data_IF_392728570695
#
_entry.id   IF_392728570695
#
_cell.length_a   1.000
_cell.length_b   1.000
_cell.length_c   1.000
_cell.angle_alpha   90.00
_cell.angle_beta   90.00
_cell.angle_gamma   90.00
#
_symmetry.space_group_name_H-M   'P 1'
#
loop_
_entity.id
_entity.type
_entity.pdbx_description
1 polymer ?
#
# COMPACT_ATOMS: atom_id res chain seq x y z
N UNK A 1 8.66 -16.24 0.05
CA UNK A 1 9.73 -15.58 -0.29
C UNK A 1 9.59 -13.58 -0.13
N UNK A 2 8.48 -13.54 -0.87
CA UNK A 2 8.31 -11.98 -0.90
C UNK A 2 8.37 -10.80 0.35
N UNK A 3 7.65 -11.66 1.31
CA UNK A 3 7.97 -11.26 2.98
C UNK A 3 9.32 -10.80 3.34
N UNK A 4 9.95 -11.82 3.24
CA UNK A 4 11.67 -11.85 3.97
C UNK A 4 12.02 -10.24 3.06
N UNK A 5 11.89 -10.25 2.15
CA UNK A 5 12.67 -9.17 1.25
C UNK A 5 11.76 -7.69 1.42
N UNK A 6 10.69 -7.71 2.08
CA UNK A 6 9.59 -6.71 2.53
C UNK A 6 10.44 -6.32 4.16
N UNK A 7 11.08 -7.27 4.50
CA UNK A 7 11.41 -7.19 6.27
C UNK A 7 12.86 -6.87 6.15
N UNK A 8 13.85 -7.00 5.53
CA UNK A 8 14.86 -6.13 4.87
C UNK A 8 14.74 -5.17 4.24
N UNK A 9 13.69 -4.46 3.74
CA UNK A 9 13.33 -3.47 3.68
C UNK A 9 13.04 -2.57 4.90
N UNK A 10 12.25 -2.99 4.84
CA UNK A 10 11.73 -2.48 6.60
C UNK A 10 13.11 -2.34 7.47
N UNK A 11 14.08 -2.87 7.87
CA UNK A 11 14.98 -2.60 8.17
C UNK A 11 15.64 -1.58 7.91
N UNK A 12 16.24 -1.93 6.68
CA UNK A 12 16.95 -0.90 6.11
C UNK A 12 16.68 1.09 6.41
N UNK A 13 14.75 1.06 5.99
CA UNK A 13 14.45 2.16 6.00
C UNK A 13 14.19 2.63 7.63
N UNK A 14 14.05 2.11 8.77
CA UNK A 14 14.52 2.53 9.93
C UNK A 14 15.94 2.54 10.26
N UNK A 15 16.93 1.97 9.64
CA UNK A 15 18.02 1.94 10.39
C UNK A 15 18.26 3.31 9.67
N UNK A 16 18.47 3.44 8.57
CA UNK A 16 18.99 5.00 7.44
C UNK A 16 18.70 6.49 8.52
N UNK A 17 17.60 6.32 9.37
CA UNK A 17 16.71 7.22 9.96
C UNK A 17 17.99 7.78 10.81
N UNK A 18 18.96 7.34 11.39
CA UNK A 18 19.78 7.52 12.74
C UNK A 18 20.73 8.06 11.78
N UNK A 19 21.48 8.15 10.64
CA UNK A 19 22.71 8.76 10.48
C UNK A 19 22.71 9.80 9.32
N UNK A 20 21.35 10.37 8.64
CA UNK A 20 21.47 11.04 8.07
C UNK A 20 21.25 12.99 8.23
N UNK A 21 22.30 13.73 8.55
CA UNK A 21 21.86 15.14 9.27
C UNK A 21 21.26 15.46 7.95
N UNK A 22 19.79 16.20 8.46
CA UNK A 22 18.71 16.97 7.69
C UNK A 22 17.66 15.92 6.54
N UNK A 23 16.70 15.36 6.53
CA UNK A 23 15.82 15.33 6.21
C UNK A 23 15.20 16.33 5.69
N UNK A 24 14.96 16.85 4.81
CA UNK A 24 13.46 17.81 4.81
C UNK A 24 12.22 17.44 5.05
N UNK A 25 11.55 18.25 5.94
CA UNK A 25 10.70 17.58 6.50
C UNK A 25 9.60 16.90 5.40
N UNK A 26 9.32 16.91 4.43
CA UNK A 26 8.71 16.69 3.07
C UNK A 26 9.17 15.34 3.30
N UNK A 27 10.16 14.49 2.96
CA UNK A 27 10.52 13.47 3.00
C UNK A 27 10.64 12.26 4.23
N UNK A 28 10.55 13.50 5.74
CA UNK A 28 10.62 12.73 6.66
C UNK A 28 8.85 12.57 6.48
N UNK A 29 7.87 13.22 6.13
CA UNK A 29 6.39 12.91 6.20
C UNK A 29 5.98 11.91 5.02
N UNK A 30 6.63 11.82 4.12
CA UNK A 30 6.24 11.06 3.05
C UNK A 30 7.04 9.37 3.54
N UNK A 31 8.08 9.34 4.50
CA UNK A 31 8.27 8.29 4.58
C UNK A 31 7.25 7.64 6.11
N UNK A 32 7.13 8.52 6.92
CA UNK A 32 5.64 8.10 7.95
C UNK A 32 4.70 7.62 6.66
N UNK A 33 4.31 8.11 6.15
CA UNK A 33 2.92 7.59 5.20
C UNK A 33 3.12 6.78 4.75
N UNK A 34 4.54 6.24 4.12
CA UNK A 34 4.73 4.55 3.60
C UNK A 34 4.81 3.71 4.88
N UNK A 35 4.91 4.21 5.62
CA UNK A 35 5.28 3.25 7.02
C UNK A 35 3.69 3.00 7.41
N UNK A 36 2.99 4.24 7.48
CA UNK A 36 1.20 3.96 7.94
C UNK A 36 0.88 2.55 6.48
N UNK A 37 0.81 3.47 5.56
CA UNK A 37 0.31 2.67 4.40
C UNK A 37 0.93 0.81 4.21
N UNK A 38 2.57 0.88 5.21
CA UNK A 38 2.78 -0.22 4.91
C UNK A 38 1.78 -1.73 5.87
N UNK A 39 1.61 -0.58 6.97
CA UNK A 39 0.76 -1.40 8.19
C UNK A 39 -0.45 -2.21 7.43
N UNK A 40 -1.09 -1.02 6.88
CA UNK A 40 -2.36 -1.57 6.27
C UNK A 40 -2.59 -2.39 4.74
N UNK A 41 -1.33 -2.59 4.62
CA UNK A 41 -0.85 -3.57 3.01
C UNK A 41 -0.25 -5.30 3.95
N UNK A 42 -0.15 -5.30 5.07
CA UNK A 42 -0.51 -6.61 5.89
C UNK A 42 -1.61 -7.20 6.11
N UNK A 43 -2.27 -5.87 6.31
CA UNK A 43 -4.05 -6.19 6.30
C UNK A 43 -4.89 -6.56 5.05
N UNK A 44 -4.89 -5.65 3.92
CA UNK A 44 -5.38 -5.58 2.72
C UNK A 44 -5.00 -7.08 2.20
N UNK A 45 -4.18 -7.50 1.93
CA UNK A 45 -4.00 -8.82 1.17
C UNK A 45 -4.25 -9.86 1.93
N UNK A 46 -4.16 -9.90 2.99
CA UNK A 46 -4.92 -11.27 4.12
C UNK A 46 -5.99 -11.03 3.75
N UNK A 47 -6.95 -9.93 4.22
CA UNK A 47 -8.29 -10.04 3.98
C UNK A 47 -8.98 -10.15 2.80
N UNK A 48 -8.57 -9.59 1.51
CA UNK A 48 -8.71 -10.05 0.12
C UNK A 48 -8.69 -11.71 0.11
N UNK A 49 -7.53 -12.25 0.10
CA UNK A 49 -7.46 -13.76 0.37
C UNK A 49 -8.72 -14.49 0.63
N UNK A 50 -9.05 -14.02 1.92
CA UNK A 50 -10.34 -14.42 2.85
C UNK A 50 -10.93 -14.28 2.09
N UNK A 51 -11.78 -13.47 1.53
CA UNK A 51 -13.13 -12.75 0.47
C UNK A 51 -13.02 -13.64 -0.85
N UNK A 52 -11.29 -14.28 -1.67
CA UNK A 52 -11.81 -14.95 -2.29
C UNK A 52 -11.84 -16.48 -2.08
N UNK A 53 -11.16 -16.79 -1.01
CA UNK A 53 -11.73 -18.53 -0.44
C UNK A 53 -13.02 -18.33 0.28
N UNK A 54 -13.77 -17.55 0.43
CA UNK A 54 -15.24 -17.46 0.53
C UNK A 54 -15.19 -17.54 2.19
N UNK A 55 -14.29 -17.10 2.78
CA UNK A 55 -14.40 -17.21 4.45
C UNK A 55 -15.09 -15.85 5.12
N UNK A 56 -15.64 -16.13 5.81
CA UNK A 56 -15.96 -14.57 6.08
C UNK A 56 -15.99 -13.49 5.42
N UNK A 57 -16.59 -13.48 4.47
CA UNK A 57 -16.43 -12.64 3.27
C UNK A 57 -16.74 -11.25 3.29
N UNK A 58 -18.13 -11.23 4.16
CA UNK A 58 -18.78 -9.94 4.52
C UNK A 58 -17.78 -8.90 5.49
N UNK A 59 -17.45 -9.56 6.42
CA UNK A 59 -16.58 -8.91 7.09
C UNK A 59 -14.80 -9.05 7.31
N UNK A 60 -14.27 -9.57 6.17
CA UNK A 60 -13.08 -9.56 5.31
C UNK A 60 -13.32 -8.55 4.37
N UNK A 61 -13.88 -8.04 3.50
CA UNK A 61 -14.50 -6.96 2.96
C UNK A 61 -15.01 -5.82 3.76
N UNK A 62 -15.34 -5.43 5.01
CA UNK A 62 -15.26 -4.30 5.53
C UNK A 62 -14.00 -4.02 5.99
N UNK A 63 -12.92 -5.20 6.37
CA UNK A 63 -11.73 -5.00 6.92
C UNK A 63 -10.87 -4.53 5.93
N UNK A 64 -10.96 -4.88 4.48
CA UNK A 64 -10.08 -4.25 3.75
C UNK A 64 -10.91 -3.13 2.74
N UNK A 65 -11.81 -2.96 3.47
CA UNK A 65 -12.31 -1.46 3.04
C UNK A 65 -12.26 -0.43 3.74
N UNK A 66 -12.04 -0.70 5.17
CA UNK A 66 -11.51 0.34 6.64
C UNK A 66 -10.12 0.08 6.29
N UNK A 67 -9.34 -0.73 6.32
CA UNK A 67 -7.82 -0.46 5.48
C UNK A 67 -7.51 -0.03 4.30
N UNK A 68 -8.18 0.21 3.07
CA UNK A 68 -7.92 0.99 2.24
C UNK A 68 -8.22 2.61 2.68
N UNK A 69 -9.41 3.04 3.30
CA UNK A 69 -9.86 4.16 3.67
C UNK A 69 -8.34 4.68 4.12
N UNK A 70 -7.79 3.82 5.03
CA UNK A 70 -6.84 4.02 6.20
C UNK A 70 -5.89 4.87 5.27
N UNK A 71 -5.18 3.89 4.55
CA UNK A 71 -4.53 4.00 3.34
C UNK A 71 -4.59 5.75 2.72
N UNK A 72 -6.23 5.97 2.56
CA UNK A 72 -6.34 6.90 1.58
C UNK A 72 -6.10 8.37 2.40
N UNK A 73 -6.26 8.15 3.22
CA UNK A 73 -5.82 9.55 4.19
C UNK A 73 -4.26 9.85 4.27
N UNK A 74 -3.11 9.02 3.74
CA UNK A 74 -2.19 9.37 3.59
C UNK A 74 -1.87 10.26 2.37
N UNK A 75 -2.74 9.67 1.45
CA UNK A 75 -2.17 10.48 0.11
C UNK A 75 -2.03 12.02 0.37
N UNK A 76 -2.52 12.49 0.94
CA UNK A 76 -2.35 14.01 0.98
C UNK A 76 -0.56 14.36 1.39
N UNK A 77 0.24 13.39 1.93
CA UNK A 77 1.79 13.95 2.35
C UNK A 77 2.70 13.01 0.47
N UNK A 78 2.28 12.53 0.41
CA UNK A 78 2.56 12.48 -1.32
C UNK A 78 2.29 13.67 -2.56
N UNK A 79 2.30 14.98 -2.08
CA UNK A 79 1.88 16.32 -2.84
C UNK A 79 3.68 16.80 -2.50
N UNK A 80 4.67 16.21 -3.57
CA UNK A 80 5.94 16.51 -3.43
C UNK A 80 6.42 16.87 -4.79
N UNK A 81 7.27 17.34 -4.48
CA UNK A 81 8.06 17.74 -5.82
C UNK A 81 8.82 16.88 -6.41
N UNK A 82 8.61 15.72 -5.71
CA UNK A 82 9.56 14.77 -6.25
C UNK A 82 8.46 14.08 -7.52
N UNK A 83 8.81 14.22 -8.82
CA UNK A 83 7.78 13.73 -9.94
C UNK A 83 7.74 12.08 -10.02
N UNK A 84 8.36 11.25 -9.69
CA UNK A 84 8.76 9.84 -9.72
C UNK A 84 7.60 9.26 -8.32
N UNK A 85 8.00 10.01 -7.74
CA UNK A 85 6.89 9.43 -6.30
C UNK A 85 5.65 9.89 -6.96
N UNK A 86 5.34 11.31 -7.17
CA UNK A 86 3.99 11.18 -7.46
C UNK A 86 3.24 10.25 -8.38
N UNK A 87 3.86 10.31 -9.60
CA UNK A 87 3.65 8.93 -10.84
C UNK A 87 3.34 7.65 -9.96
N UNK A 88 4.93 6.97 -8.91
CA UNK A 88 4.29 5.83 -8.41
C UNK A 88 3.15 6.02 -7.56
N UNK A 89 2.92 6.88 -6.84
CA UNK A 89 1.70 7.13 -5.74
C UNK A 89 0.52 7.10 -6.64
N UNK A 90 0.35 7.81 -8.23
CA UNK A 90 -0.69 7.75 -8.73
C UNK A 90 -1.21 6.28 -9.22
N UNK A 91 -0.10 5.46 -9.60
CA UNK A 91 -0.23 4.16 -10.19
C UNK A 91 -0.95 3.21 -8.94
N UNK A 92 -0.70 3.35 -7.35
CA UNK A 92 -1.02 3.16 -6.52
C UNK A 92 -2.72 3.26 -6.19
N UNK A 93 -2.45 4.70 -5.82
CA UNK A 93 -4.07 4.65 -6.05
C UNK A 93 -5.25 4.68 -6.87
N UNK A 94 -4.58 4.27 -8.02
CA UNK A 94 -5.76 3.73 -9.22
C UNK A 94 -6.00 2.36 -8.85
N UNK A 95 -4.61 1.83 -8.64
CA UNK A 95 -4.69 -0.05 -8.42
C UNK A 95 -5.89 0.05 -6.73
N UNK A 96 -5.84 0.83 -6.09
CA UNK A 96 -6.38 0.36 -4.66
C UNK A 96 -7.74 0.68 -4.75
N UNK A 97 -7.69 2.19 -5.75
CA UNK A 97 -9.51 2.25 -6.13
C UNK A 97 -10.50 1.27 -7.04
N UNK A 98 -9.11 0.57 -8.26
CA UNK A 98 -10.24 -0.47 -8.70
C UNK A 98 -10.60 -1.73 -7.70
N UNK A 99 -9.11 -1.68 -6.79
CA UNK A 99 -9.59 -3.19 -5.90
C UNK A 99 -10.66 -3.11 -4.69
N UNK A 100 -10.88 -1.43 -4.30
CA UNK A 100 -11.88 -1.27 -3.56
C UNK A 100 -13.40 -1.37 -4.62
N UNK A 101 -13.34 -0.93 -5.54
CA UNK A 101 -14.51 -0.95 -6.72
C UNK A 101 -15.32 -2.83 -6.78
N UNK A 102 -13.94 -3.41 -7.33
CA UNK A 102 -14.21 -5.02 -6.90
C UNK A 102 -14.36 -5.67 -5.90
N UNK A 103 -14.31 -5.11 -4.73
CA UNK A 103 -14.54 -5.66 -3.25
C UNK A 103 -16.30 -4.80 -3.10
N UNK A 104 -16.61 -3.98 -3.87
CA UNK A 104 -17.73 -3.41 -3.43
C UNK A 104 -18.92 -4.04 -4.60
N UNK A 105 -18.44 -4.63 -5.39
CA UNK A 105 -19.58 -5.37 -6.69
C UNK A 105 -20.10 -6.82 -6.06
N UNK A 106 -21.13 -6.62 -6.26
CA UNK A 106 -22.12 -8.21 -6.09
C UNK A 106 -22.64 -8.49 -7.38
N UNK A 107 -22.40 -9.91 -7.47
CA UNK A 107 -21.61 -10.47 -6.40
C UNK A 107 -20.25 -10.17 -6.50
N UNK A 108 -19.96 -10.40 -6.01
CA UNK A 108 -17.88 -10.42 -5.91
C UNK A 108 -17.20 -11.61 -6.74
N UNK A 109 -16.67 -10.67 -7.33
CA UNK A 109 -15.74 -11.56 -8.69
C UNK A 109 -14.06 -12.34 -7.86
N UNK A 110 -13.87 -13.38 -7.72
CA UNK A 110 -12.94 -13.30 -7.09
C UNK A 110 -11.82 -13.81 -7.87
N UNK A 111 -11.90 -13.67 -9.47
CA UNK A 111 -10.31 -13.23 -10.28
C UNK A 111 -10.39 -12.29 -10.80
N UNK A 112 -11.58 -11.12 -10.72
CA UNK A 112 -11.14 -9.68 -10.10
C UNK A 112 -10.31 -8.74 -9.26
N UNK A 113 -10.80 -9.67 -7.95
CA UNK A 113 -10.39 -9.16 -6.84
C UNK A 113 -8.41 -10.02 -6.81
N UNK A 114 -7.94 -11.23 -6.81
CA UNK A 114 -7.24 -11.36 -7.57
C UNK A 114 -6.35 -11.10 -8.23
N UNK A 115 -6.51 -10.46 -9.23
CA UNK A 115 -5.95 -9.54 -10.96
C UNK A 115 -5.39 -8.30 -9.86
N UNK A 116 -7.16 -7.48 -9.45
CA UNK A 116 -6.68 -6.20 -8.31
C UNK A 116 -5.46 -5.86 -7.16
N UNK A 117 -5.59 -6.83 -6.75
CA UNK A 117 -4.76 -7.67 -5.62
C UNK A 117 -3.53 -7.24 -6.08
N UNK A 118 -2.89 -8.43 -6.93
CA UNK A 118 -1.73 -8.85 -7.39
C UNK A 118 -1.19 -6.84 -7.96
N UNK A 119 -1.90 -6.36 -8.56
CA UNK A 119 -2.14 -5.19 -9.27
C UNK A 119 -1.37 -3.81 -7.92
N UNK A 120 -2.01 -4.18 -7.02
CA UNK A 120 -2.07 -3.13 -6.00
C UNK A 120 -0.81 -3.54 -5.28
N UNK A 121 -0.57 -4.85 -4.94
CA UNK A 121 1.25 -5.01 -4.43
C UNK A 121 2.05 -4.87 -5.30
N UNK A 122 2.11 -5.19 -6.65
CA UNK A 122 3.22 -4.47 -7.22
C UNK A 122 3.50 -3.08 -7.43
N UNK A 123 2.04 -1.89 -7.63
CA UNK A 123 2.70 -1.01 -7.28
C UNK A 123 2.92 0.02 -6.16
N UNK A 124 2.90 -0.84 -4.89
CA UNK A 124 3.06 -0.33 -3.44
C UNK A 124 4.49 -0.73 -3.78
N UNK A 125 5.24 -2.38 -3.92
CA UNK A 125 6.16 -2.70 -4.19
C UNK A 125 7.22 -1.76 -5.38
N UNK A 126 6.59 -0.48 -6.05
CA UNK A 126 7.02 -0.16 -6.71
C UNK A 126 7.30 1.68 -6.08
N UNK A 127 6.11 1.63 -5.41
CA UNK A 127 6.36 3.44 -4.39
C UNK A 127 7.65 2.80 -3.07
N UNK A 128 7.76 1.36 -2.82
CA UNK A 128 8.59 1.21 -1.72
C UNK A 128 9.98 1.85 -2.67
N UNK A 129 10.31 1.30 -3.72
CA UNK A 129 11.26 1.48 -4.18
C UNK A 129 11.86 2.59 -4.71
N UNK A 130 10.76 3.12 -5.29
CA UNK A 130 11.14 4.82 -5.16
C UNK A 130 11.77 5.80 -4.05
N UNK A 131 10.78 5.17 -3.05
CA UNK A 131 10.96 6.03 -1.71
C UNK A 131 12.24 5.43 -1.17
N UNK A 132 13.06 4.29 -0.96
CA UNK A 132 14.07 4.37 -0.86
C UNK A 132 15.12 4.95 -1.42
N UNK A 133 14.56 5.08 -2.93
CA UNK A 133 15.90 5.96 -3.37
C UNK A 133 15.88 7.43 -3.38
N UNK A 134 15.45 8.33 -2.51
CA UNK A 134 15.14 9.38 -1.80
C UNK A 134 16.09 9.67 -0.92
#
# INVERSE_FOLDING_TARGET
MKLLVASVVICALVASSSAQTTKSPSIFQIQQAVGVILGQMSIIPNAVKQVIAGTNAQNNIYTALDAISTVKTQYTYFSSTYTSVNNAITNFRTALTDLESNLKQVPVDPTKLASSLSTVESTFMYVGSIVYTL
#
